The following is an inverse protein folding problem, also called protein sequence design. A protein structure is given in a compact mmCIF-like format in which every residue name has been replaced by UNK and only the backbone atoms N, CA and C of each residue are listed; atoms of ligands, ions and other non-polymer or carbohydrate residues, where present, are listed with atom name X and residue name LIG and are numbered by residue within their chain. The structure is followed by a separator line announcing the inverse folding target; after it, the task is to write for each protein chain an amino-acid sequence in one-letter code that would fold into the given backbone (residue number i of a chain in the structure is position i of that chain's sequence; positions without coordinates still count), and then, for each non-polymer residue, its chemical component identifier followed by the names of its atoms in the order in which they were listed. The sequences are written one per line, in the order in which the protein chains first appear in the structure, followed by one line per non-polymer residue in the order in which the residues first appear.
data_IF_457146782106
#
_entry.id   IF_457146782106
#
_cell.length_a   1.000
_cell.length_b   1.000
_cell.length_c   1.000
_cell.angle_alpha   90.00
_cell.angle_beta   90.00
_cell.angle_gamma   90.00
#
_symmetry.space_group_name_H-M   'P 1'
#
loop_
_entity.id
_entity.type
_entity.pdbx_description
1 polymer ?
#
# COMPACT_ATOMS: atom_id res chain seq x y z
N UNK A 1 -4.11 -6.95 -19.15
CA UNK A 1 -3.91 -7.15 -17.63
C UNK A 1 -3.60 -5.94 -17.35
N UNK A 2 -3.26 -6.10 -15.61
CA UNK A 2 -3.21 -5.12 -14.67
C UNK A 2 -2.36 -5.84 -13.48
N UNK A 3 -1.39 -4.53 -13.19
CA UNK A 3 -0.19 -4.95 -12.44
C UNK A 3 -0.63 -3.65 -11.16
N UNK A 4 -0.11 -3.74 -9.74
CA UNK A 4 -0.38 -3.42 -8.41
C UNK A 4 1.00 -2.83 -8.25
N UNK A 5 0.96 -1.53 -8.19
CA UNK A 5 2.28 -0.96 -8.05
C UNK A 5 2.06 -0.49 -6.21
N UNK A 6 3.16 -1.05 -5.48
CA UNK A 6 3.38 -0.90 -4.09
C UNK A 6 3.96 0.69 -3.82
N UNK A 7 4.07 1.57 -3.09
CA UNK A 7 5.11 2.37 -3.19
C UNK A 7 5.09 3.32 -1.57
N UNK A 8 6.10 2.32 -0.77
CA UNK A 8 6.66 2.70 0.79
C UNK A 8 7.47 3.94 0.42
N UNK A 9 6.30 4.96 0.46
CA UNK A 9 7.29 6.19 1.23
C UNK A 9 7.30 6.46 3.00
N UNK A 10 8.22 7.36 3.58
CA UNK A 10 8.51 7.31 5.06
C UNK A 10 7.58 7.57 5.55
N UNK A 11 6.45 7.88 5.67
CA UNK A 11 5.50 8.54 6.37
C UNK A 11 4.65 7.71 6.35
N UNK A 12 3.98 7.31 5.17
CA UNK A 12 2.57 6.50 4.51
C UNK A 12 3.09 5.42 3.37
N UNK A 13 2.29 4.75 3.08
CA UNK A 13 2.29 3.69 1.82
C UNK A 13 0.93 3.93 1.11
N UNK A 14 1.07 3.61 -0.28
CA UNK A 14 0.40 3.17 -1.26
C UNK A 14 0.40 1.91 -2.29
N UNK A 15 -1.04 2.11 -3.02
CA UNK A 15 -1.39 1.18 -3.76
C UNK A 15 -1.97 1.64 -4.85
N UNK A 16 -1.69 1.20 -6.18
CA UNK A 16 -2.28 1.77 -7.56
C UNK A 16 -2.27 0.14 -8.24
N UNK A 17 -3.54 1.03 -8.42
CA UNK A 17 -4.16 -0.39 -9.66
C UNK A 17 -4.31 0.13 -11.05
N UNK A 18 -2.78 -0.02 -12.25
CA UNK A 18 -2.93 0.17 -12.76
C UNK A 18 -3.04 -0.81 -14.50
N UNK A 19 -3.27 -0.59 -15.40
CA UNK A 19 -4.17 -1.31 -16.53
C UNK A 19 -2.82 -1.01 -17.57
N UNK A 20 -2.31 -2.47 -17.88
CA UNK A 20 -0.84 -2.14 -18.85
C UNK A 20 -1.23 -1.35 -20.16
N UNK A 21 -2.47 -1.83 -20.53
CA UNK A 21 -2.31 -1.39 -22.14
C UNK A 21 -2.70 -0.11 -22.37
N UNK A 22 -2.68 0.94 -21.78
CA UNK A 22 -2.55 2.36 -21.96
C UNK A 22 -2.03 3.10 -20.61
N UNK A 23 -1.65 2.56 -19.27
CA UNK A 23 -1.42 2.99 -18.20
C UNK A 23 -2.35 3.92 -17.20
N UNK A 24 -3.69 2.93 -18.21
CA UNK A 24 -4.94 3.68 -17.09
C UNK A 24 -4.85 3.49 -15.31
N UNK A 25 -4.97 4.42 -14.48
CA UNK A 25 -5.07 4.64 -13.24
C UNK A 25 -6.32 3.92 -12.92
N UNK A 26 -6.69 2.78 -12.36
CA UNK A 26 -8.11 2.25 -12.05
C UNK A 26 -8.62 2.95 -10.95
N UNK A 27 -7.43 2.48 -9.36
CA UNK A 27 -7.91 2.68 -8.21
C UNK A 27 -6.62 3.14 -7.50
N UNK A 28 -6.46 3.31 -6.15
CA UNK A 28 -5.28 3.76 -5.57
C UNK A 28 -5.95 4.12 -4.11
N UNK A 29 -4.75 3.76 -2.67
CA UNK A 29 -5.84 4.15 -2.11
C UNK A 29 -4.02 4.62 -1.07
N UNK A 30 -3.92 5.12 -0.21
CA UNK A 30 -2.83 5.46 0.69
C UNK A 30 -3.35 5.45 2.33
N UNK A 31 -2.02 4.73 2.96
CA UNK A 31 -2.64 4.78 4.23
C UNK A 31 -0.76 5.30 4.92
N UNK A 32 -1.38 6.30 6.21
CA UNK A 32 -0.36 6.46 6.97
C UNK A 32 -0.01 5.26 7.78
N UNK A 33 1.74 5.37 8.35
CA UNK A 33 1.60 4.45 9.35
C UNK A 33 1.07 4.96 10.57
N UNK A 34 1.52 3.59 11.27
CA UNK A 34 0.42 3.72 12.94
C UNK A 34 1.46 3.91 13.98
N UNK A 35 2.24 4.16 13.95
CA UNK A 35 3.94 4.31 14.72
C UNK A 35 4.43 5.24 14.70
N UNK A 36 4.90 5.62 15.78
CA UNK A 36 6.34 6.99 15.56
C UNK A 36 5.09 8.05 15.28
N UNK A 37 6.16 9.44 15.07
CA UNK A 37 5.13 10.46 14.80
C UNK A 37 5.66 10.57 13.14
N UNK A 38 4.43 10.77 12.49
CA UNK A 38 4.18 11.04 11.15
C UNK A 38 4.78 9.74 10.41
N UNK A 39 4.60 8.46 11.05
CA UNK A 39 5.51 7.34 10.62
C UNK A 39 6.79 6.29 10.94
N UNK A 40 7.63 8.05 12.13
CA UNK A 40 9.12 7.72 12.31
C UNK A 40 9.42 7.82 13.86
N UNK A 41 9.55 6.73 14.27
CA UNK A 41 10.08 6.82 15.49
C UNK A 41 11.63 7.76 15.67
N UNK A 42 11.23 8.40 16.58
CA UNK A 42 12.36 9.55 17.06
C UNK A 42 13.23 9.86 18.53
N UNK A 43 13.75 10.08 18.67
CA UNK A 43 14.24 9.72 20.06
C UNK A 43 15.04 11.35 20.22
N UNK A 44 14.42 11.99 21.45
CA UNK A 44 14.18 13.28 21.96
C UNK A 44 16.24 13.64 22.44
N UNK A 45 16.88 12.68 22.90
CA UNK A 45 17.91 12.54 23.20
C UNK A 45 18.72 12.25 21.88
N UNK A 46 18.48 12.26 20.96
CA UNK A 46 19.17 11.72 19.69
C UNK A 46 18.58 12.55 17.99
N UNK A 47 18.60 13.55 17.76
CA UNK A 47 18.33 14.53 16.99
C UNK A 47 18.70 13.99 15.56
N UNK A 48 19.46 13.10 15.61
CA UNK A 48 19.72 12.38 14.08
C UNK A 48 19.10 11.03 13.94
N UNK A 49 18.37 10.29 14.99
CA UNK A 49 17.66 9.47 14.62
C UNK A 49 16.78 9.39 14.32
N UNK A 50 16.28 8.62 13.10
CA UNK A 50 15.16 8.47 12.30
C UNK A 50 14.80 7.08 11.86
N UNK A 51 14.07 6.38 12.41
CA UNK A 51 13.70 4.78 12.55
C UNK A 51 12.24 4.71 11.78
N UNK A 52 11.68 3.53 11.09
CA UNK A 52 10.76 2.90 10.96
C UNK A 52 10.54 1.52 12.14
N UNK A 53 9.24 1.38 11.99
CA UNK A 53 8.52 0.30 12.63
C UNK A 53 7.83 -0.81 11.30
N UNK A 54 9.06 -2.14 11.17
CA UNK A 54 8.81 -2.91 9.96
C UNK A 54 7.62 -3.73 10.23
N UNK A 55 7.01 -3.63 11.64
CA UNK A 55 5.60 -4.30 11.41
C UNK A 55 4.09 -3.41 10.99
N UNK A 56 4.80 -1.91 10.85
CA UNK A 56 3.62 -0.84 10.27
C UNK A 56 3.42 -1.21 8.61
N UNK A 57 4.85 -2.10 7.91
CA UNK A 57 4.59 -2.55 6.55
C UNK A 57 3.47 -3.36 6.25
N UNK A 58 3.11 -4.24 7.06
CA UNK A 58 2.47 -5.51 6.78
C UNK A 58 1.02 -5.64 7.72
N UNK A 59 1.10 -4.41 8.60
CA UNK A 59 -0.38 -4.04 9.12
C UNK A 59 -1.12 -3.09 8.09
N UNK A 60 -0.11 -2.04 7.42
CA UNK A 60 -0.79 -1.53 6.28
C UNK A 60 -1.40 -2.36 5.24
N UNK A 61 -0.54 -3.01 4.87
CA UNK A 61 -0.47 -3.98 3.29
C UNK A 61 -1.99 -4.04 3.19
N UNK A 62 -2.76 -5.02 3.86
CA UNK A 62 -3.86 -5.36 4.06
C UNK A 62 -5.14 -4.02 3.77
N UNK A 63 -4.83 -3.10 4.67
CA UNK A 63 -5.88 -2.15 4.29
C UNK A 63 -5.30 -1.34 3.01
N UNK A 64 -4.05 -0.69 2.40
CA UNK A 64 -4.04 -0.13 1.42
C UNK A 64 -4.46 -1.20 0.14
N UNK A 65 -4.23 -2.34 -0.14
CA UNK A 65 -4.39 -2.87 -1.44
C UNK A 65 -5.75 -3.18 -1.11
N UNK A 66 -6.67 -3.60 -0.20
CA UNK A 66 -8.28 -4.01 -0.13
C UNK A 66 -8.80 -2.28 -0.50
N UNK A 67 -8.14 -1.34 -0.32
CA UNK A 67 -8.30 0.14 -0.71
C UNK A 67 -8.67 0.37 -2.06
N UNK A 68 -7.84 0.04 -2.55
CA UNK A 68 -7.30 0.24 -3.93
C UNK A 68 -7.76 -0.52 -4.92
N UNK A 69 -7.54 -1.99 -4.73
CA UNK A 69 -9.02 -2.46 -5.37
C UNK A 69 -10.47 -2.23 -5.50
N UNK A 70 -10.79 -1.55 -4.07
CA UNK A 70 -12.21 -1.68 -3.92
C UNK A 70 -12.46 -0.37 -4.59
N UNK A 71 -11.71 0.57 -5.16
CA UNK A 71 -12.10 1.50 -6.35
C UNK A 71 -11.61 0.76 -7.18
N UNK A 72 -10.64 0.31 -7.54
CA UNK A 72 -10.67 -0.44 -9.35
C UNK A 72 -11.81 -1.09 -9.61
N UNK A 73 -12.41 -1.85 -8.53
CA UNK A 73 -13.62 -2.64 -9.42
C UNK A 73 -14.65 -1.97 -9.78
N UNK A 74 -14.58 -0.28 -9.41
CA UNK A 74 -15.65 0.73 -9.72
C UNK A 74 -15.05 0.82 -11.21
N UNK A 75 -14.40 0.80 -12.07
CA UNK A 75 -13.49 0.95 -12.99
C UNK A 75 -14.01 -0.16 -14.24
N UNK A 76 -14.46 -1.07 -13.58
CA UNK A 76 -14.43 -2.13 -14.43
C UNK A 76 -13.91 -3.62 -14.15
N UNK A 77 -12.52 -3.30 -13.32
CA UNK A 77 -11.60 -4.27 -12.73
C UNK A 77 -12.76 -5.39 -11.96
N UNK A 78 -11.97 -6.58 -12.35
CA UNK A 78 -12.72 -8.32 -12.04
C UNK A 78 -11.28 -8.91 -11.72
N UNK A 79 -11.06 -9.01 -10.25
CA UNK A 79 -9.98 -10.12 -9.93
C UNK A 79 -10.50 -11.34 -9.81
N UNK A 80 -9.85 -12.26 -10.95
CA UNK A 80 -9.93 -13.46 -11.07
C UNK A 80 -9.68 -14.07 -9.35
N UNK A 81 -10.45 -14.38 -8.37
CA UNK A 81 -9.78 -15.53 -7.59
C UNK A 81 -8.97 -17.19 -7.61
N UNK A 82 -7.67 -17.09 -7.76
CA UNK A 82 -6.96 -18.14 -8.33
C UNK A 82 -6.96 -18.98 -7.16
N UNK A 83 -7.51 -20.49 -7.44
CA UNK A 83 -7.61 -21.47 -6.21
C UNK A 83 -5.69 -21.99 -5.69
N UNK A 84 -5.85 -20.71 -4.59
CA UNK A 84 -4.46 -21.08 -3.91
C UNK A 84 -4.31 -22.29 -2.69
N UNK A 85 -5.52 -22.92 -3.24
CA UNK A 85 -5.30 -24.72 -2.12
C UNK A 85 -3.98 -25.57 -2.59
N UNK A 86 -3.30 -24.93 -4.12
CA UNK A 86 -2.30 -25.71 -4.35
C UNK A 86 -0.67 -25.29 -4.41
N UNK A 87 -0.34 -24.55 -3.58
CA UNK A 87 1.31 -24.33 -3.61
C UNK A 87 1.18 -24.19 -1.72
#
# INVERSE_FOLDING_TARGET
MFNLGIDYGTNSVRALVVRCSDGAELGYCVVDYPSGQEGVLLDPKDHHLARQHPGDYLSSLKKFVRGALAIAKKSGFRCKQGNWSRI
#
